data_IF_534195354708
#
_entry.id   IF_534195354708
#
_cell.length_a   1.000
_cell.length_b   1.000
_cell.length_c   1.000
_cell.angle_alpha   90.00
_cell.angle_beta   90.00
_cell.angle_gamma   90.00
#
_symmetry.space_group_name_H-M   'P 1'
#
loop_
_entity.id
_entity.type
_entity.pdbx_description
1 polymer ?
#
# COMPACT_ATOMS: atom_id res chain seq x y z
N UNK A 1 -2.03 -17.78 26.45
CA UNK A 1 -2.58 -16.55 26.57
C UNK A 1 -2.55 -15.52 25.52
N UNK A 2 -3.51 -15.17 25.09
CA UNK A 2 -3.53 -14.63 23.70
C UNK A 2 -4.02 -12.99 24.01
N UNK A 3 -3.40 -12.47 24.10
CA UNK A 3 -3.06 -10.66 23.22
C UNK A 3 -4.20 -10.80 22.26
N UNK A 4 -5.36 -10.19 22.37
CA UNK A 4 -6.13 -9.64 21.30
C UNK A 4 -5.71 -8.17 21.14
N UNK A 5 -5.49 -7.88 19.42
CA UNK A 5 -4.62 -6.98 19.14
C UNK A 5 -6.39 -6.41 17.72
N UNK A 6 -6.53 -5.16 17.66
CA UNK A 6 -7.14 -4.58 16.27
C UNK A 6 -6.73 -5.17 14.95
N UNK A 7 -7.62 -5.41 13.79
CA UNK A 7 -7.30 -5.94 13.01
C UNK A 7 -6.15 -4.77 11.89
N UNK A 8 -6.41 -3.51 12.28
CA UNK A 8 -5.46 -2.45 12.07
C UNK A 8 -4.25 -2.61 12.50
N UNK A 9 -3.64 -2.71 13.73
CA UNK A 9 -2.68 -2.29 14.10
C UNK A 9 -1.59 -3.62 14.89
N UNK A 10 -2.23 -4.79 13.99
CA UNK A 10 -1.53 -6.54 13.94
C UNK A 10 -0.23 -6.23 12.71
N UNK A 11 0.30 -5.19 12.81
CA UNK A 11 1.44 -4.87 11.30
C UNK A 11 2.49 -4.78 11.52
N UNK A 12 3.34 -4.98 11.01
CA UNK A 12 5.25 -4.69 10.78
C UNK A 12 4.96 -3.20 10.65
N UNK A 13 5.77 -2.52 11.68
CA UNK A 13 5.87 -1.43 12.12
C UNK A 13 6.77 -0.46 10.75
N UNK A 14 7.68 -1.57 10.11
CA UNK A 14 8.72 -1.17 9.07
C UNK A 14 7.77 -1.30 7.97
N UNK A 15 6.87 -2.91 7.18
CA UNK A 15 6.76 -2.69 6.06
C UNK A 15 5.31 -2.75 5.97
N UNK A 16 4.85 -2.70 7.09
CA UNK A 16 2.98 -2.29 7.26
C UNK A 16 2.43 -3.82 7.18
N UNK A 17 3.16 -4.99 6.76
CA UNK A 17 2.03 -6.33 6.48
C UNK A 17 1.89 -6.62 7.83
N UNK A 18 0.41 -7.67 7.16
CA UNK A 18 -0.42 -8.56 8.24
C UNK A 18 0.01 -9.23 8.91
N UNK A 19 0.64 -9.83 10.49
CA UNK A 19 1.25 -10.39 10.81
C UNK A 19 0.15 -11.67 11.00
N UNK A 20 -0.95 -11.92 10.72
CA UNK A 20 -2.35 -12.63 11.17
C UNK A 20 -1.44 -14.07 10.60
N UNK A 21 -1.35 -14.84 12.00
CA UNK A 21 -1.02 -16.01 11.83
C UNK A 21 0.81 -16.63 11.36
N UNK A 22 1.67 -15.50 11.15
CA UNK A 22 2.96 -15.79 11.17
C UNK A 22 4.28 -15.30 12.06
N UNK A 23 5.12 -15.81 12.14
CA UNK A 23 5.95 -14.99 13.10
C UNK A 23 6.36 -13.94 13.17
N UNK A 24 6.14 -13.40 14.29
CA UNK A 24 6.52 -11.88 15.03
C UNK A 24 7.18 -12.06 16.11
N UNK A 25 8.12 -10.89 16.07
CA UNK A 25 8.50 -9.78 17.38
C UNK A 25 7.99 -9.04 17.54
N UNK A 26 8.33 -8.55 18.93
CA UNK A 26 7.87 -7.60 19.64
C UNK A 26 9.17 -6.77 20.58
N UNK A 27 9.32 -5.67 20.45
CA UNK A 27 10.40 -4.87 20.80
C UNK A 27 10.02 -4.25 22.24
N UNK A 28 11.00 -3.69 23.40
CA UNK A 28 10.61 -3.17 24.83
C UNK A 28 9.90 -1.79 24.50
N UNK A 29 9.63 -1.33 23.52
CA UNK A 29 8.41 -0.43 23.21
C UNK A 29 7.08 -0.99 22.99
N UNK A 30 6.86 -2.44 22.37
CA UNK A 30 5.80 -2.93 21.80
C UNK A 30 5.62 -3.00 20.45
N UNK A 31 6.60 -2.21 19.86
CA UNK A 31 6.74 -2.13 18.38
C UNK A 31 6.29 -3.59 17.69
N UNK A 32 5.62 -3.94 16.66
CA UNK A 32 6.13 -5.18 16.56
C UNK A 32 6.75 -5.35 14.73
N UNK A 33 7.12 -6.15 14.88
CA UNK A 33 8.50 -6.56 13.33
C UNK A 33 7.83 -8.10 13.03
N UNK A 34 7.95 -7.73 11.69
CA UNK A 34 7.77 -9.17 10.99
C UNK A 34 9.16 -9.88 11.67
N UNK A 35 8.50 -11.63 11.41
CA UNK A 35 9.98 -11.85 11.74
C UNK A 35 11.07 -12.46 10.17
N UNK A 36 11.00 -11.33 9.44
CA UNK A 36 11.67 -11.26 7.60
C UNK A 36 13.62 -11.06 8.80
N UNK A 37 14.31 -12.16 9.09
CA UNK A 37 15.47 -11.75 8.85
C UNK A 37 16.79 -10.60 7.77
N UNK A 38 15.69 -10.28 7.09
CA UNK A 38 16.51 -9.76 5.55
C UNK A 38 16.40 -7.86 6.30
N UNK A 39 17.47 -7.28 5.79
CA UNK A 39 17.48 -5.81 5.93
C UNK A 39 16.73 -4.95 5.27
N UNK A 40 15.96 -4.27 5.68
CA UNK A 40 15.37 -2.95 5.07
C UNK A 40 15.98 -2.39 4.05
N UNK A 41 15.75 -2.35 2.55
CA UNK A 41 16.26 -2.33 1.40
C UNK A 41 15.66 -1.23 0.31
N UNK A 42 14.08 -1.62 0.28
CA UNK A 42 13.42 -0.66 -0.33
C UNK A 42 13.06 0.70 0.13
N UNK A 43 13.23 1.42 -0.40
CA UNK A 43 12.54 2.99 0.32
C UNK A 43 11.41 3.37 -0.96
N UNK A 44 9.75 3.66 -0.64
CA UNK A 44 8.89 3.57 -1.56
C UNK A 44 8.12 4.82 -0.69
N UNK A 45 7.46 5.87 -1.15
CA UNK A 45 6.51 6.72 -0.62
C UNK A 45 6.76 6.99 0.88
N UNK A 46 8.60 6.99 1.29
CA UNK A 46 8.34 7.44 2.99
C UNK A 46 8.63 6.27 3.37
N UNK A 47 8.52 5.37 2.90
CA UNK A 47 7.80 4.24 3.89
C UNK A 47 9.08 3.22 3.26
N UNK A 48 9.51 2.17 4.76
CA UNK A 48 10.39 1.06 4.50
C UNK A 48 10.14 -0.01 4.52
N UNK A 49 10.29 -0.99 3.49
CA UNK A 49 10.29 -2.30 2.83
C UNK A 49 11.46 -3.01 3.15
N UNK A 50 11.02 -4.34 3.80
CA UNK A 50 11.82 -5.62 3.52
C UNK A 50 11.71 -6.07 1.98
N UNK A 51 12.60 -6.40 1.29
CA UNK A 51 12.39 -7.02 0.50
C UNK A 51 11.25 -8.30 -0.09
N UNK A 52 11.19 -8.89 0.85
CA UNK A 52 9.90 -9.85 0.40
C UNK A 52 8.53 -9.43 0.89
N UNK A 53 8.57 -7.95 1.40
CA UNK A 53 7.69 -7.53 1.68
C UNK A 53 7.03 -6.26 0.79
N UNK A 54 8.22 -6.07 -0.14
CA UNK A 54 7.82 -5.20 -1.39
C UNK A 54 6.74 -5.52 -2.75
N UNK A 55 5.53 -5.33 -2.39
CA UNK A 55 4.52 -6.28 -3.21
C UNK A 55 3.46 -5.61 -3.39
N UNK A 56 2.90 -5.68 -4.11
CA UNK A 56 1.57 -5.17 -5.10
C UNK A 56 0.50 -5.72 -4.15
N UNK A 57 -0.10 -4.31 -3.24
CA UNK A 57 -1.35 -4.64 -2.42
C UNK A 57 -2.48 -5.39 -2.92
N UNK A 58 -2.94 -5.45 -3.95
CA UNK A 58 -3.98 -5.79 -4.43
C UNK A 58 -4.12 -7.27 -5.32
N UNK A 59 -3.01 -7.56 -5.77
CA UNK A 59 -2.52 -9.01 -5.95
C UNK A 59 -1.40 -9.49 -6.03
N UNK A 60 -1.02 -9.32 -4.94
CA UNK A 60 0.39 -10.12 -3.99
C UNK A 60 1.66 -10.07 -5.32
N UNK A 61 1.77 -9.39 -6.48
CA UNK A 61 3.08 -9.64 -7.27
C UNK A 61 4.27 -8.97 -6.79
N UNK A 62 5.09 -8.99 -6.63
CA UNK A 62 6.56 -9.14 -6.17
C UNK A 62 6.86 -8.05 -6.62
N UNK A 63 7.24 -6.79 -6.72
CA UNK A 63 7.85 -5.43 -7.32
C UNK A 63 9.55 -5.34 -7.13
N UNK A 64 9.87 -4.56 -8.02
CA UNK A 64 11.36 -4.14 -7.95
C UNK A 64 11.56 -3.40 -9.24
N UNK A 65 12.49 -3.70 -9.57
CA UNK A 65 13.21 -2.01 -10.86
C UNK A 65 12.86 -2.72 -12.23
N UNK A 66 12.84 -4.12 -12.53
CA UNK A 66 12.26 -4.61 -14.01
C UNK A 66 11.34 -4.31 -14.54
N UNK A 67 11.31 -3.98 -15.64
CA UNK A 67 10.06 -3.34 -16.32
C UNK A 67 9.04 -4.13 -16.32
N UNK A 68 7.73 -3.93 -16.13
CA UNK A 68 6.54 -4.71 -15.22
C UNK A 68 6.30 -5.04 -13.60
N UNK A 69 7.50 -4.85 -13.22
CA UNK A 69 7.46 -5.65 -11.81
C UNK A 69 7.87 -4.20 -11.14
N UNK A 70 7.63 -2.95 -11.77
CA UNK A 70 7.85 -1.81 -10.96
C UNK A 70 6.30 -1.31 -9.99
N UNK A 71 6.93 -0.64 -9.00
CA UNK A 71 5.87 0.42 -8.39
C UNK A 71 5.24 1.06 -8.95
N UNK A 72 3.96 1.55 -8.73
CA UNK A 72 3.15 2.46 -9.01
C UNK A 72 2.00 3.14 -7.73
N UNK A 73 2.67 3.80 -6.90
CA UNK A 73 2.15 4.58 -5.80
C UNK A 73 1.04 5.00 -6.10
N UNK A 74 -0.18 5.08 -4.93
CA UNK A 74 -1.11 5.54 -5.40
C UNK A 74 -2.06 5.57 -3.75
N UNK A 75 -2.31 7.32 -3.34
CA UNK A 75 -2.82 7.74 -2.38
C UNK A 75 -2.49 6.48 -1.08
N UNK A 76 -1.06 6.37 -1.17
CA UNK A 76 -0.03 5.39 -0.03
C UNK A 76 -0.36 4.15 -0.13
N UNK A 77 -1.07 3.55 -1.27
CA UNK A 77 -0.93 2.21 -1.28
C UNK A 77 -0.29 2.01 -2.55
N UNK A 78 1.11 0.81 -1.88
CA UNK A 78 1.69 -0.10 -3.20
C UNK A 78 0.98 -1.01 -4.78
N UNK A 79 1.51 -0.17 -5.55
CA UNK A 79 0.94 -0.48 -6.83
C UNK A 79 1.48 -1.30 -7.56
N UNK A 80 1.03 -3.04 -8.71
CA UNK A 80 2.06 -2.26 -9.93
C UNK A 80 1.05 -1.62 -11.08
N UNK A 81 1.66 -1.99 -12.03
CA UNK A 81 1.12 -0.96 -13.01
C UNK A 81 -0.29 -1.22 -13.56
N UNK A 82 -0.86 -2.73 -13.23
CA UNK A 82 -2.30 -3.14 -13.63
C UNK A 82 -3.18 -2.66 -12.39
N UNK A 83 -2.68 -3.07 -11.68
CA UNK A 83 -3.89 -2.53 -10.37
C UNK A 83 -3.99 -0.99 -10.16
N UNK A 84 -2.70 -0.26 -10.16
CA UNK A 84 -2.68 1.11 -10.27
C UNK A 84 -3.99 1.64 -11.41
N UNK A 85 -3.91 1.55 -12.74
CA UNK A 85 -4.70 1.50 -13.58
C UNK A 85 -6.14 1.30 -13.63
N UNK A 86 -6.24 0.28 -12.96
CA UNK A 86 -7.96 -0.64 -12.31
C UNK A 86 -8.27 0.44 -11.81
N UNK A 87 -7.44 0.98 -9.85
CA UNK A 87 -8.16 1.78 -9.28
C UNK A 87 -8.08 2.81 -9.51
N UNK A 88 -7.65 3.74 -10.76
CA UNK A 88 -7.83 5.21 -11.08
C UNK A 88 -9.35 5.23 -11.68
N UNK A 89 -9.37 3.93 -12.88
CA UNK A 89 -10.44 3.85 -13.46
C UNK A 89 -12.23 3.55 -12.57
N UNK A 90 -11.91 2.76 -11.94
CA UNK A 90 -12.90 3.00 -10.67
C UNK A 90 -13.15 4.18 -9.92
N UNK A 91 -12.25 4.98 -9.96
CA UNK A 91 -12.29 6.40 -9.14
C UNK A 91 -12.61 7.44 -10.17
N UNK A 92 -12.75 6.99 -11.13
CA UNK A 92 -13.38 8.20 -12.43
C UNK A 92 -14.74 7.65 -12.10
N UNK A 93 -15.83 8.57 -11.78
CA UNK A 93 -17.28 8.48 -12.39
C UNK A 93 -17.44 7.98 -13.43
N UNK A 94 -18.01 6.82 -13.55
CA UNK A 94 -18.46 6.92 -15.23
C UNK A 94 -19.96 7.83 -15.46
N UNK A 95 -19.89 8.66 -14.56
CA UNK A 95 -21.04 9.38 -15.38
C UNK A 95 -20.25 11.04 -15.58
N UNK A 96 -20.61 11.58 -16.84
CA UNK A 96 -20.21 12.67 -17.07
C UNK A 96 -20.20 13.90 -16.34
N UNK A 97 -19.63 14.96 -16.06
CA UNK A 97 -20.16 16.09 -14.68
C UNK A 97 -21.60 16.53 -15.14
N UNK A 98 -22.05 16.83 -14.08
CA UNK A 98 -23.25 17.60 -14.52
C UNK A 98 -23.23 18.71 -15.37
N UNK A 99 -23.36 19.30 -16.62
CA UNK A 99 -23.37 20.33 -17.27
C UNK A 99 -23.54 21.45 -16.63
N UNK A 100 -22.48 22.02 -16.10
CA UNK A 100 -22.37 23.32 -15.23
C UNK A 100 -23.73 24.63 -16.41
N UNK A 101 -24.23 25.03 -16.31
CA UNK A 101 -24.45 26.14 -17.09
C UNK A 101 -23.84 27.35 -16.91
N UNK A 102 -22.45 27.51 -17.72
CA UNK A 102 -22.27 28.71 -17.95
C UNK A 102 -22.95 29.93 -17.95
N UNK A 103 -22.93 30.58 -16.81
CA UNK A 103 -23.77 32.29 -16.78
C UNK A 103 -22.68 33.04 -17.31
N UNK A 104 -22.64 32.98 -18.56
CA UNK A 104 -22.17 34.27 -19.30
C UNK A 104 -22.57 35.67 -18.64
N UNK A 105 -22.04 36.10 -17.65
CA UNK A 105 -21.83 37.69 -17.34
C UNK A 105 -21.40 38.69 -18.40
N UNK A 106 -22.51 39.42 -19.53
CA UNK A 106 -22.27 40.17 -20.44
C UNK A 106 -21.62 41.61 -19.67
N UNK A 107 -20.41 42.19 -19.88
CA UNK A 107 -20.20 43.27 -19.53
C UNK A 107 -21.09 44.51 -19.95
#
# INVERSE_FOLDING_TARGET
LGKSYHPGCFRCVVCNECLDGVPFTVDVENNIYCGSEETIRVVSMDKDYHVECYHCEDCGLQLNDEEGHRCYPLEGHLLCHGCHIRRLNIKLPSHPPPSYPMHVTEL
#
